data_IF_383695118162
#
_entry.id   IF_383695118162
#
_cell.length_a   1.000
_cell.length_b   1.000
_cell.length_c   1.000
_cell.angle_alpha   90.00
_cell.angle_beta   90.00
_cell.angle_gamma   90.00
#
_symmetry.space_group_name_H-M   'P 1'
#
loop_
_entity.id
_entity.type
_entity.pdbx_description
1 polymer ?
#
# COMPACT_ATOMS: atom_id res chain seq x y z
N UNK A 1 -20.14 -6.22 10.02
CA UNK A 1 -18.75 -6.43 9.78
C UNK A 1 -18.17 -6.71 8.60
N UNK A 2 -17.65 -6.16 7.93
CA UNK A 2 -16.64 -6.74 6.68
C UNK A 2 -15.03 -6.85 7.31
N UNK A 3 -14.18 -7.35 6.78
CA UNK A 3 -12.83 -7.12 6.86
C UNK A 3 -12.18 -7.57 5.86
N UNK A 4 -11.71 -7.23 5.55
CA UNK A 4 -10.25 -7.29 3.61
C UNK A 4 -9.28 -7.98 4.29
N UNK A 5 -8.36 -8.22 3.70
CA UNK A 5 -7.16 -8.75 4.21
C UNK A 5 -6.22 -8.56 2.59
N UNK A 6 -5.88 -7.20 1.99
CA UNK A 6 -5.80 -6.60 0.88
C UNK A 6 -4.10 -7.32 0.39
N UNK A 7 -4.27 -8.43 0.18
CA UNK A 7 -2.76 -8.85 -0.25
C UNK A 7 -1.64 -9.02 0.79
N UNK A 8 -0.22 -9.87 0.02
CA UNK A 8 0.67 -10.10 0.73
C UNK A 8 0.84 -10.25 2.41
N UNK A 9 -0.64 -11.17 2.66
CA UNK A 9 -0.66 -11.27 3.63
C UNK A 9 0.07 -12.37 3.89
N UNK A 10 0.99 -13.20 3.15
CA UNK A 10 1.76 -14.91 3.73
C UNK A 10 2.93 -14.30 2.17
N UNK A 11 3.70 -14.02 3.29
CA UNK A 11 5.29 -13.74 2.09
C UNK A 11 5.51 -15.67 1.40
N UNK A 12 4.64 -15.77 0.44
CA UNK A 12 4.86 -16.97 -0.04
C UNK A 12 6.32 -17.16 -1.05
N UNK A 13 6.69 -15.82 -1.05
CA UNK A 13 8.15 -15.71 -2.17
C UNK A 13 9.53 -16.23 -0.91
N UNK A 14 9.43 -16.06 0.42
CA UNK A 14 10.27 -16.14 1.19
C UNK A 14 10.16 -17.54 1.67
N UNK A 15 8.78 -17.81 2.03
CA UNK A 15 8.85 -19.76 2.20
C UNK A 15 8.97 -20.37 1.47
N UNK A 16 9.32 -19.77 -0.40
CA UNK A 16 9.72 -20.68 -1.01
C UNK A 16 11.06 -20.87 -1.13
N UNK A 17 11.91 -19.70 -0.51
CA UNK A 17 13.44 -19.79 -0.11
C UNK A 17 13.80 -20.37 0.55
N UNK A 18 13.12 -20.13 2.23
CA UNK A 18 13.09 -21.17 3.58
C UNK A 18 11.77 -21.24 4.16
N UNK A 19 11.27 -22.41 4.49
CA UNK A 19 10.29 -22.67 5.36
C UNK A 19 10.49 -21.80 6.66
N UNK A 20 9.64 -20.59 6.70
CA UNK A 20 9.78 -20.34 7.97
C UNK A 20 8.43 -19.52 8.17
N UNK A 21 7.59 -20.57 9.51
CA UNK A 21 6.45 -20.07 10.05
C UNK A 21 6.56 -20.32 11.69
N UNK A 22 6.71 -18.44 12.47
CA UNK A 22 6.43 -18.97 13.68
C UNK A 22 5.13 -19.38 14.24
N UNK A 23 5.21 -19.62 15.92
CA UNK A 23 3.76 -19.95 16.13
C UNK A 23 2.82 -18.99 16.06
N UNK A 24 3.52 -17.42 16.38
CA UNK A 24 2.97 -16.31 16.32
C UNK A 24 1.86 -16.33 15.31
N UNK A 25 2.03 -16.70 14.03
CA UNK A 25 1.68 -16.63 12.91
C UNK A 25 0.28 -17.31 12.87
N UNK A 26 0.38 -18.41 13.81
CA UNK A 26 -1.19 -19.18 13.97
C UNK A 26 -2.22 -18.73 14.84
N UNK A 27 -1.55 -17.73 15.83
CA UNK A 27 -2.72 -16.57 16.81
C UNK A 27 -3.54 -15.69 15.75
N UNK A 28 -2.60 -15.50 14.90
CA UNK A 28 -3.55 -14.58 13.72
C UNK A 28 -4.43 -15.45 12.88
N UNK A 29 -4.11 -16.15 12.13
CA UNK A 29 -5.12 -16.96 11.62
C UNK A 29 -6.04 -17.38 12.17
N UNK A 30 -6.09 -18.24 13.53
CA UNK A 30 -6.80 -18.50 14.30
C UNK A 30 -7.78 -17.30 14.57
N UNK A 31 -7.43 -16.17 15.10
CA UNK A 31 -7.72 -14.89 15.16
C UNK A 31 -9.43 -14.47 13.79
N UNK A 32 -8.34 -14.71 12.97
CA UNK A 32 -9.49 -14.63 11.93
C UNK A 32 -10.63 -15.40 10.98
N UNK A 33 -10.06 -16.86 11.40
CA UNK A 33 -11.08 -17.79 11.47
C UNK A 33 -12.52 -17.89 12.41
N UNK A 34 -11.74 -17.22 13.81
CA UNK A 34 -12.82 -17.42 14.58
C UNK A 34 -13.41 -15.81 14.41
N UNK A 35 -13.39 -14.78 13.84
CA UNK A 35 -14.11 -14.00 13.68
C UNK A 35 -14.98 -14.21 12.17
N UNK A 36 -14.66 -14.72 11.34
CA UNK A 36 -15.07 -15.56 10.30
C UNK A 36 -16.19 -16.41 11.09
N UNK A 37 -16.33 -17.24 11.80
CA UNK A 37 -17.40 -18.30 12.69
C UNK A 37 -17.61 -17.29 13.61
N UNK A 38 -17.52 -15.94 13.97
CA UNK A 38 -18.54 -15.22 14.20
C UNK A 38 -19.58 -14.59 13.78
N UNK A 39 -19.97 -14.72 12.67
CA UNK A 39 -20.08 -13.94 11.21
C UNK A 39 -19.53 -13.02 10.63
N UNK A 40 -18.49 -12.21 11.16
CA UNK A 40 -17.50 -11.45 9.94
C UNK A 40 -17.37 -12.20 8.84
N UNK A 41 -17.82 -11.19 7.57
CA UNK A 41 -17.53 -11.49 6.80
C UNK A 41 -15.86 -11.06 6.19
N UNK A 42 -14.76 -11.96 5.79
CA UNK A 42 -13.69 -12.04 5.69
C UNK A 42 -13.39 -12.59 4.05
N UNK A 43 -12.53 -11.35 3.85
CA UNK A 43 -12.54 -11.69 2.29
C UNK A 43 -10.66 -11.54 2.16
N UNK A 44 -10.11 -12.32 1.54
CA UNK A 44 -8.34 -12.22 1.41
C UNK A 44 -8.71 -12.28 -0.09
N UNK A 45 -8.12 -10.31 -0.48
CA UNK A 45 -7.98 -10.43 -1.66
C UNK A 45 -5.98 -10.73 -2.10
N UNK A 46 -5.60 -12.03 -2.93
CA UNK A 46 -3.98 -12.36 -2.70
C UNK A 46 -3.43 -11.01 -3.57
N UNK A 47 -2.10 -10.71 -3.13
CA UNK A 47 -1.01 -10.25 -3.80
C UNK A 47 0.06 -10.83 -4.49
N UNK A 48 0.99 -10.27 -4.96
CA UNK A 48 2.16 -11.02 -5.54
C UNK A 48 2.66 -11.53 -4.86
N UNK A 49 2.93 -11.22 -3.57
CA UNK A 49 3.23 -12.47 -2.61
C UNK A 49 2.96 -13.81 -2.35
N UNK A 50 1.68 -13.53 -1.92
CA UNK A 50 1.08 -14.75 -2.07
C UNK A 50 -0.03 -15.05 -3.41
N UNK A 51 0.66 -14.76 -4.41
CA UNK A 51 0.28 -15.42 -5.39
C UNK A 51 -0.71 -16.57 -5.80
N UNK A 52 0.33 -17.88 -5.09
CA UNK A 52 0.25 -18.73 -4.88
C UNK A 52 -1.73 -19.20 -4.41
N UNK A 53 -2.33 -18.35 -4.02
CA UNK A 53 -3.81 -18.14 -3.66
C UNK A 53 -5.00 -17.88 -4.26
N UNK A 54 -4.18 -17.11 -5.88
CA UNK A 54 -5.24 -16.72 -6.49
C UNK A 54 -5.80 -17.69 -7.32
N UNK A 55 -5.19 -19.10 -7.29
CA UNK A 55 -5.69 -20.16 -8.25
C UNK A 55 -7.32 -20.78 -7.60
N UNK A 56 -7.05 -19.56 -6.33
CA UNK A 56 -8.60 -20.88 -5.33
C UNK A 56 -9.28 -19.45 -5.52
N UNK A 57 -9.65 -18.14 -6.13
CA UNK A 57 -10.17 -17.54 -6.20
C UNK A 57 -11.78 -17.75 -6.67
N UNK A 58 -12.83 -17.15 -5.50
CA UNK A 58 -14.10 -17.78 -5.76
C UNK A 58 -14.46 -18.88 -4.92
N UNK A 59 -13.35 -19.16 -4.55
CA UNK A 59 -13.43 -20.48 -3.67
C UNK A 59 -14.00 -19.75 -1.56
N UNK A 60 -14.38 -20.43 -0.43
CA UNK A 60 -14.36 -20.21 0.30
C UNK A 60 -14.01 -21.13 1.39
N UNK A 61 -12.77 -20.41 2.38
CA UNK A 61 -12.48 -21.39 3.22
C UNK A 61 -12.41 -21.47 4.68
N UNK A 62 -12.66 -22.00 5.58
CA UNK A 62 -13.45 -22.02 6.74
C UNK A 62 -14.07 -20.49 6.95
N UNK A 63 -14.96 -19.68 6.21
CA UNK A 63 -15.53 -18.64 6.19
C UNK A 63 -15.27 -17.18 5.71
N UNK A 64 -13.38 -17.88 5.26
CA UNK A 64 -12.73 -16.64 4.18
C UNK A 64 -13.00 -16.72 3.10
N UNK A 65 -13.63 -15.92 2.38
CA UNK A 65 -13.78 -15.77 0.69
C UNK A 65 -12.27 -15.41 0.10
N UNK A 66 -11.66 -16.29 -0.98
CA UNK A 66 -10.74 -15.41 -1.78
C UNK A 66 -11.69 -14.94 -3.12
N UNK A 67 -10.86 -13.80 -3.63
CA UNK A 67 -11.65 -12.81 -4.39
C UNK A 67 -10.13 -12.23 -4.91
N UNK A 68 -10.24 -12.14 -6.08
CA UNK A 68 -9.42 -11.44 -6.76
C UNK A 68 -9.44 -9.52 -6.98
N UNK A 69 -10.41 -9.08 -6.58
CA UNK A 69 -11.25 -7.79 -6.33
C UNK A 69 -12.28 -7.87 -5.41
N UNK A 70 -12.99 -6.97 -4.66
CA UNK A 70 -14.07 -6.45 -4.17
C UNK A 70 -14.87 -5.62 -4.43
N UNK A 71 -16.08 -5.28 -4.37
CA UNK A 71 -17.05 -3.75 -3.88
C UNK A 71 -17.16 -3.82 -2.52
N UNK A 72 -17.26 -2.56 -2.25
CA UNK A 72 -17.44 -2.54 -0.85
C UNK A 72 -19.05 -1.25 -0.85
N UNK A 73 -19.63 -1.16 -0.15
CA UNK A 73 -20.50 -0.09 -0.45
C UNK A 73 -20.59 0.43 1.23
N UNK A 74 -20.16 1.88 1.30
CA UNK A 74 -20.10 2.01 2.21
C UNK A 74 -21.32 2.63 2.87
N UNK A 75 -21.43 2.74 4.46
CA UNK A 75 -22.24 3.22 5.29
C UNK A 75 -23.03 4.82 4.78
N UNK A 76 -21.80 5.01 4.18
CA UNK A 76 -22.53 6.88 3.39
C UNK A 76 -23.04 6.91 2.36
N UNK A 77 -23.18 5.82 1.58
CA UNK A 77 -23.30 5.24 0.30
C UNK A 77 -22.92 5.31 -1.11
N UNK A 78 -21.03 5.90 -0.41
CA UNK A 78 -19.89 5.41 -1.92
C UNK A 78 -20.25 3.84 -1.76
N UNK A 79 -19.50 3.69 -3.06
CA UNK A 79 -18.99 1.91 -3.35
C UNK A 79 -17.56 2.03 -3.83
N UNK A 80 -16.71 1.58 -2.98
CA UNK A 80 -15.22 1.24 -3.37
C UNK A 80 -14.88 -0.07 -4.14
N UNK A 81 -14.35 -0.02 -4.43
CA UNK A 81 -13.12 -0.92 -4.94
C UNK A 81 -11.98 -1.40 -4.36
N UNK A 82 -12.20 -2.83 -3.91
CA UNK A 82 -11.13 -3.27 -2.93
C UNK A 82 -10.01 -4.48 -3.70
N UNK A 83 -8.41 -3.99 -3.93
CA UNK A 83 -8.19 -5.07 -5.10
C UNK A 83 -6.43 -5.17 -4.01
N UNK A 84 -5.72 -5.66 -4.39
CA UNK A 84 -4.02 -5.16 -3.98
C UNK A 84 -3.29 -4.26 -4.64
N UNK A 85 -3.28 -4.39 -6.06
CA UNK A 85 -2.88 -3.32 -6.94
C UNK A 85 -1.80 -3.74 -7.90
N UNK A 86 -1.08 -4.71 -7.51
CA UNK A 86 0.23 -4.80 -8.44
C UNK A 86 0.09 -5.53 -9.38
N UNK A 87 -1.55 -5.97 -10.34
CA UNK A 87 -2.19 -5.72 -11.57
C UNK A 87 -1.76 -4.50 -12.50
N UNK A 88 -1.43 -3.43 -11.95
CA UNK A 88 -0.83 -2.17 -12.72
C UNK A 88 0.33 -2.42 -12.72
N UNK A 89 1.16 -2.66 -11.73
CA UNK A 89 2.83 -2.85 -12.34
C UNK A 89 2.76 -3.13 -13.64
N UNK A 90 2.31 -3.65 -14.26
CA UNK A 90 2.66 -3.93 -15.72
C UNK A 90 2.32 -2.91 -16.42
N UNK A 91 1.73 -1.87 -16.51
CA UNK A 91 1.23 -0.65 -16.89
C UNK A 91 2.63 0.56 -16.60
N UNK A 92 2.83 -0.15 -15.06
CA UNK A 92 4.06 1.10 -14.82
C UNK A 92 5.62 0.52 -15.25
N UNK A 93 5.66 -0.68 -15.73
CA UNK A 93 6.62 -1.25 -16.34
C UNK A 93 6.95 -1.16 -17.32
N UNK A 94 6.19 -0.62 -18.62
CA UNK A 94 6.05 0.01 -19.81
C UNK A 94 6.44 1.49 -19.76
N UNK A 95 5.93 2.63 -18.20
CA UNK A 95 6.56 3.65 -18.23
C UNK A 95 7.90 4.01 -17.83
N UNK A 96 8.36 2.63 -16.52
CA UNK A 96 9.64 2.03 -16.42
C UNK A 96 10.54 2.06 -17.48
N UNK A 97 10.22 1.62 -18.43
CA UNK A 97 10.86 0.64 -19.51
C UNK A 97 11.40 1.98 -20.37
N UNK A 98 10.48 3.26 -20.34
CA UNK A 98 11.13 4.73 -21.14
C UNK A 98 11.29 5.28 -19.79
N UNK A 99 11.00 5.11 -18.89
CA UNK A 99 12.22 5.73 -18.18
C UNK A 99 13.76 5.73 -17.85
N UNK A 100 14.05 3.95 -17.80
CA UNK A 100 15.39 3.38 -17.89
C UNK A 100 15.82 3.78 -19.41
N UNK A 101 15.09 4.04 -20.73
CA UNK A 101 16.07 4.22 -21.70
C UNK A 101 16.09 5.58 -21.54
N UNK A 102 15.53 6.76 -21.16
CA UNK A 102 15.87 8.01 -20.75
C UNK A 102 16.87 8.11 -19.69
N UNK A 103 16.65 6.99 -19.15
CA UNK A 103 18.04 7.46 -17.81
C UNK A 103 19.95 6.72 -18.78
N UNK A 104 19.56 6.09 -19.27
CA UNK A 104 20.58 5.18 -19.94
C UNK A 104 21.21 6.57 -21.05
N UNK A 105 20.00 7.27 -21.63
CA UNK A 105 20.34 8.09 -22.68
C UNK A 105 20.85 9.42 -21.83
N UNK A 106 20.67 9.64 -20.82
CA UNK A 106 20.92 10.45 -19.46
C UNK A 106 22.25 10.23 -19.31
N UNK A 107 22.62 9.02 -19.31
CA UNK A 107 24.04 8.32 -18.21
C UNK A 107 25.21 8.51 -19.80
N UNK A 108 25.09 8.13 -20.99
CA UNK A 108 25.55 8.25 -21.91
C UNK A 108 25.44 9.86 -22.07
N UNK A 109 24.53 11.01 -21.96
CA UNK A 109 24.84 12.71 -22.31
C UNK A 109 25.84 12.93 -21.12
N UNK A 110 25.46 12.30 -19.67
CA UNK A 110 26.67 12.31 -18.67
C UNK A 110 27.86 12.15 -19.53
N UNK A 111 28.62 10.79 -19.92
CA UNK A 111 29.54 10.88 -20.10
C UNK A 111 30.19 11.79 -21.30
N UNK A 112 29.43 12.48 -22.13
CA UNK A 112 29.19 13.17 -23.58
C UNK A 112 29.59 14.51 -21.73
N UNK A 113 29.06 15.05 -21.30
CA UNK A 113 29.19 16.14 -20.70
C UNK A 113 30.27 16.40 -19.74
N UNK A 114 30.88 15.20 -19.51
CA UNK A 114 32.65 15.44 -18.94
C UNK A 114 33.08 15.57 -19.97
N UNK A 115 33.16 14.85 -20.79
CA UNK A 115 34.06 15.18 -21.97
C UNK A 115 34.02 16.54 -22.17
N UNK A 116 32.84 17.28 -22.31
CA UNK A 116 32.49 18.17 -23.01
C UNK A 116 32.70 19.30 -21.63
N UNK A 117 33.00 19.19 -20.53
CA UNK A 117 33.46 19.96 -19.25
C UNK A 117 34.53 19.86 -19.05
N UNK A 118 35.47 18.67 -19.77
CA UNK A 118 36.91 18.55 -19.73
C UNK A 118 37.39 19.22 -20.56
N UNK A 119 36.77 19.16 -22.01
CA UNK A 119 37.08 20.20 -22.98
C UNK A 119 36.77 22.06 -22.64
N UNK A 120 35.50 22.65 -21.56
CA UNK A 120 35.32 23.70 -21.58
C UNK A 120 36.44 24.15 -20.56
N UNK A 121 37.02 23.35 -19.43
CA UNK A 121 38.08 23.97 -18.88
C UNK A 121 39.66 23.89 -19.19
N UNK A 122 40.01 23.01 -20.03
CA UNK A 122 40.89 23.96 -20.96
C UNK A 122 40.61 24.82 -21.55
N UNK A 123 39.96 25.50 -21.99
CA UNK A 123 39.28 26.42 -22.82
C UNK A 123 38.55 27.62 -21.69
N UNK A 124 39.01 27.45 -20.35
CA UNK A 124 38.44 28.56 -19.35
C UNK A 124 37.15 28.69 -19.09
N UNK A 125 36.19 28.12 -19.48
CA UNK A 125 34.81 28.18 -19.02
C UNK A 125 34.37 27.71 -17.42
N UNK A 126 32.99 28.08 -17.21
CA UNK A 126 32.97 28.02 -15.79
C UNK A 126 31.93 26.80 -15.39
N UNK A 127 32.03 25.96 -14.57
CA UNK A 127 32.12 24.81 -14.09
C UNK A 127 30.18 24.31 -14.16
N UNK A 128 30.12 23.09 -14.38
CA UNK A 128 28.38 22.82 -13.92
C UNK A 128 28.08 21.61 -12.93
N UNK A 129 27.47 21.72 -12.09
CA UNK A 129 27.64 20.69 -10.93
C UNK A 129 26.65 18.96 -10.80
N UNK A 130 27.07 18.50 -10.47
CA UNK A 130 26.93 17.14 -10.03
C UNK A 130 25.58 16.90 -8.83
N UNK A 131 25.18 18.20 -8.23
CA UNK A 131 24.10 17.99 -7.25
C UNK A 131 22.76 18.03 -8.12
N UNK A 132 22.73 17.30 -8.84
CA UNK A 132 21.23 17.42 -9.61
C UNK A 132 21.01 15.87 -9.65
N UNK A 133 21.66 14.83 -9.31
CA UNK A 133 21.58 13.68 -9.90
C UNK A 133 20.75 13.05 -8.71
N UNK A 134 21.23 13.04 -7.41
CA UNK A 134 20.52 13.10 -6.43
C UNK A 134 19.08 13.38 -5.95
N UNK A 135 18.92 14.98 -6.43
CA UNK A 135 17.57 15.31 -6.21
C UNK A 135 16.96 14.57 -7.69
N UNK A 136 17.44 13.99 -8.63
CA UNK A 136 16.63 12.98 -9.30
C UNK A 136 15.96 11.71 -9.33
N UNK A 137 16.55 11.17 -8.53
CA UNK A 137 15.98 9.71 -7.89
C UNK A 137 14.77 9.86 -6.68
N UNK A 138 15.05 11.26 -5.81
CA UNK A 138 13.50 11.23 -5.00
C UNK A 138 12.48 11.20 -5.62
N UNK A 139 12.86 12.43 -6.70
CA UNK A 139 12.10 13.04 -7.59
C UNK A 139 11.17 11.70 -8.42
N UNK A 140 12.13 11.19 -9.07
CA UNK A 140 11.68 9.83 -9.65
C UNK A 140 10.82 8.80 -8.83
N UNK A 141 10.98 8.79 -7.61
CA UNK A 141 10.19 7.68 -6.82
C UNK A 141 8.60 8.86 -6.40
N UNK A 142 8.89 9.79 -6.35
CA UNK A 142 7.58 10.17 -6.28
C UNK A 142 6.54 10.73 -7.13
N UNK A 143 7.08 10.57 -8.37
CA UNK A 143 6.73 10.89 -9.58
C UNK A 143 6.10 9.47 -10.00
N UNK A 144 6.91 8.07 -9.62
CA UNK A 144 6.35 6.91 -10.03
C UNK A 144 4.86 6.69 -8.94
N UNK A 145 5.40 7.11 -7.86
CA UNK A 145 4.40 6.66 -6.58
C UNK A 145 2.83 7.84 -6.96
N UNK A 146 2.98 8.64 -7.64
CA UNK A 146 1.90 9.73 -7.89
C UNK A 146 1.16 9.10 -8.83
N UNK A 147 1.98 9.00 -10.25
CA UNK A 147 1.58 7.72 -11.33
C UNK A 147 1.01 6.72 -11.12
N UNK A 148 1.36 6.02 -10.10
CA UNK A 148 0.55 4.46 -9.95
C UNK A 148 -0.59 4.71 -9.40
N UNK A 149 -0.55 5.74 -8.07
CA UNK A 149 -1.96 6.55 -7.74
C UNK A 149 -2.95 6.77 -8.77
N UNK A 150 -2.72 7.60 -9.64
CA UNK A 150 -3.64 8.08 -10.25
C UNK A 150 -4.34 7.04 -11.60
N UNK A 151 -3.26 5.80 -11.74
CA UNK A 151 -3.96 5.00 -12.65
C UNK A 151 -4.40 4.06 -12.38
N UNK A 152 -4.27 3.40 -11.30
CA UNK A 152 -5.73 2.65 -10.09
C UNK A 152 -6.58 3.90 -10.08
N UNK A 153 -6.67 4.90 -9.33
CA UNK A 153 -8.05 6.02 -9.50
C UNK A 153 -8.79 6.14 -11.02
N UNK A 154 -8.16 6.15 -11.92
CA UNK A 154 -8.42 5.77 -12.91
C UNK A 154 -9.60 4.54 -13.51
N UNK A 155 -8.49 3.55 -13.29
CA UNK A 155 -9.32 2.32 -12.88
C UNK A 155 -10.21 1.94 -12.40
N UNK A 156 -10.57 2.75 -10.98
CA UNK A 156 -12.03 2.74 -10.71
C UNK A 156 -13.04 3.68 -10.95
N UNK A 157 -12.79 4.31 -11.56
CA UNK A 157 -13.49 5.53 -12.61
C UNK A 157 -13.81 4.95 -13.90
N UNK A 158 -13.02 4.35 -14.17
CA UNK A 158 -13.43 3.54 -15.87
C UNK A 158 -14.33 2.26 -15.16
N UNK A 159 -14.81 2.09 -13.75
CA UNK A 159 -15.52 0.89 -13.20
C UNK A 159 -16.52 1.49 -12.84
N UNK A 160 -17.01 2.82 -12.73
CA UNK A 160 -17.85 3.60 -12.61
C UNK A 160 -18.27 3.80 -10.83
N UNK A 161 -17.06 3.34 -10.04
CA UNK A 161 -16.94 3.56 -8.45
C UNK A 161 -16.42 5.18 -7.76
N UNK A 162 -16.87 5.13 -6.59
CA UNK A 162 -16.61 6.48 -6.23
C UNK A 162 -14.86 6.27 -5.48
N UNK A 163 -14.48 5.13 -5.40
CA UNK A 163 -12.97 5.25 -5.15
C UNK A 163 -12.73 3.49 -5.20
N UNK A 164 -11.38 3.69 -4.98
CA UNK A 164 -10.37 2.42 -4.30
C UNK A 164 -10.02 2.45 -3.20
N UNK A 165 -9.51 1.46 -2.80
CA UNK A 165 -8.90 0.85 -1.70
C UNK A 165 -7.43 -0.41 -2.24
N UNK A 166 -6.52 0.30 -1.96
CA UNK A 166 -5.43 -0.89 -2.18
C UNK A 166 -4.23 -0.54 -1.40
N UNK A 167 -3.34 -1.57 -1.40
CA UNK A 167 -2.03 -2.25 -0.71
C UNK A 167 -0.52 -1.73 -1.74
N UNK A 168 0.02 -2.82 -1.55
CA UNK A 168 0.89 -3.20 -2.60
C UNK A 168 2.18 -2.02 -2.44
N UNK A 169 2.34 -0.63 -2.38
CA UNK A 169 3.32 0.21 -2.43
C UNK A 169 3.36 0.84 -0.87
N UNK A 170 3.23 0.51 -0.04
CA UNK A 170 3.48 -0.10 1.17
C UNK A 170 3.01 1.58 2.02
N UNK A 171 2.84 2.66 1.17
CA UNK A 171 2.53 3.89 1.54
C UNK A 171 1.19 4.24 1.74
N UNK A 172 0.71 3.99 2.92
CA UNK A 172 -0.57 4.51 4.20
C UNK A 172 -1.13 5.88 3.48
N UNK A 173 -1.86 6.30 2.50
CA UNK A 173 -2.54 7.84 1.83
C UNK A 173 -4.03 7.97 1.49
N UNK A 174 -4.44 8.84 1.50
CA UNK A 174 -5.54 9.47 1.13
C UNK A 174 -5.22 10.33 0.22
N UNK A 175 -6.25 10.18 -1.16
CA UNK A 175 -6.26 10.95 -2.17
C UNK A 175 -7.20 11.45 -2.93
N UNK A 176 -8.04 12.38 -3.73
CA UNK A 176 -8.62 12.39 -4.43
C UNK A 176 -7.86 12.76 -5.72
N UNK A 177 -8.81 12.18 -6.97
CA UNK A 177 -8.40 12.72 -8.28
C UNK A 177 -9.66 12.67 -9.13
N UNK A 178 -9.73 13.84 -9.03
CA UNK A 178 -11.31 13.98 -9.68
C UNK A 178 -12.15 14.04 -9.49
N UNK A 179 -12.56 13.30 -8.10
CA UNK A 179 -13.86 12.99 -7.24
C UNK A 179 -13.51 11.33 -7.31
N UNK A 180 -12.67 10.80 -7.57
CA UNK A 180 -12.49 8.96 -7.21
C UNK A 180 -11.25 9.06 -5.79
N UNK A 181 -11.88 8.95 -4.89
CA UNK A 181 -11.47 8.57 -3.93
C UNK A 181 -10.10 7.63 -3.99
N UNK A 182 -8.87 7.95 -3.42
CA UNK A 182 -7.65 6.79 -3.49
C UNK A 182 -7.16 6.73 -2.11
N UNK A 183 -7.11 5.39 -1.52
CA UNK A 183 -6.96 4.56 -0.23
C UNK A 183 -5.68 4.01 -0.58
N UNK A 184 -4.76 3.95 0.33
CA UNK A 184 -3.91 2.70 0.24
C UNK A 184 -3.73 2.94 2.03
N UNK A 185 -3.77 1.06 2.39
CA UNK A 185 -4.13 0.88 3.76
C UNK A 185 -2.86 0.57 4.41
N UNK A 186 -1.63 0.66 3.66
CA UNK A 186 -0.31 1.16 4.19
C UNK A 186 0.64 -0.29 4.20
N UNK A 187 0.72 -0.61 5.27
CA UNK A 187 1.57 -2.11 5.79
C UNK A 187 1.78 -2.32 7.17
N UNK A 188 1.42 -3.68 7.39
CA UNK A 188 2.17 -4.07 8.78
C UNK A 188 3.57 -4.48 9.08
N UNK A 189 4.27 -4.20 8.26
CA UNK A 189 5.38 -4.58 8.98
C UNK A 189 6.45 -2.91 9.40
N UNK A 190 6.20 -1.67 8.70
CA UNK A 190 7.05 -0.89 8.89
C UNK A 190 6.16 0.30 9.22
N UNK A 191 5.14 0.30 8.22
CA UNK A 191 3.89 1.63 9.19
C UNK A 191 2.99 1.05 10.02
N UNK A 192 2.42 0.06 10.58
CA UNK A 192 1.83 -1.23 11.31
C UNK A 192 0.43 -0.22 11.13
N UNK A 193 0.01 -0.27 10.00
CA UNK A 193 -1.28 1.06 9.04
C UNK A 193 -2.69 -0.01 8.99
N UNK A 194 -3.85 0.48 9.05
CA UNK A 194 -4.88 -0.50 8.85
C UNK A 194 -5.92 0.57 8.77
N UNK A 195 -6.90 0.58 7.06
CA UNK A 195 -7.58 1.47 6.89
C UNK A 195 -8.92 0.73 7.59
N UNK A 196 -9.95 2.04 7.98
CA UNK A 196 -10.73 1.71 9.07
C UNK A 196 -12.08 2.31 8.64
N UNK A 197 -13.44 2.18 8.15
CA UNK A 197 -14.98 2.57 7.95
C UNK A 197 -15.53 2.75 9.15
N UNK A 198 -15.95 3.48 9.71
CA UNK A 198 -16.51 4.01 10.71
C UNK A 198 -17.78 4.06 10.38
N UNK A 199 -19.17 3.83 11.42
CA UNK A 199 -20.34 3.78 11.24
C UNK A 199 -21.05 4.85 10.68
N UNK A 200 -20.29 5.74 10.22
CA UNK A 200 -21.30 6.56 9.26
C UNK A 200 -20.52 6.95 8.37
N UNK A 201 -19.81 5.76 8.11
CA UNK A 201 -19.06 5.81 6.35
C UNK A 201 -17.91 6.70 6.41
N UNK A 202 -17.51 7.34 7.71
CA UNK A 202 -15.89 8.11 7.57
C UNK A 202 -15.05 7.21 7.91
N UNK A 203 -14.05 6.96 6.69
CA UNK A 203 -12.61 6.70 6.53
C UNK A 203 -11.82 7.03 7.31
N UNK A 204 -10.53 6.24 8.20
CA UNK A 204 -9.53 6.49 8.99
C UNK A 204 -8.12 5.45 8.58
N UNK A 205 -7.55 6.09 8.65
CA UNK A 205 -6.28 5.08 8.63
C UNK A 205 -5.61 5.38 10.13
N UNK A 206 -5.78 4.22 10.60
CA UNK A 206 -5.39 3.72 12.03
C UNK A 206 -3.66 3.24 11.92
N UNK A 207 -2.69 4.18 12.50
CA UNK A 207 -1.53 3.82 13.21
C UNK A 207 -1.59 3.01 14.19
N UNK A 208 -1.26 1.83 14.68
CA UNK A 208 -1.43 0.61 15.71
C UNK A 208 -0.76 0.79 16.44
N UNK A 209 0.63 1.56 16.86
CA UNK A 209 1.71 1.62 17.37
C UNK A 209 1.37 3.33 18.59
N UNK A 210 0.32 4.14 17.56
CA UNK A 210 -0.29 5.03 17.83
C UNK A 210 -1.54 5.01 19.12
N UNK A 211 -2.15 3.92 18.45
CA UNK A 211 -3.85 3.75 18.96
C UNK A 211 -2.73 2.93 20.27
N UNK A 212 -2.24 2.10 20.67
CA UNK A 212 -2.15 1.26 21.33
C UNK A 212 -1.24 2.35 22.75
N UNK A 213 -0.51 3.21 22.24
CA UNK A 213 -0.06 4.38 23.07
C UNK A 213 -1.17 4.82 23.58
N UNK A 214 -2.73 5.62 22.94
CA UNK A 214 -3.67 6.33 23.32
C UNK A 214 -3.97 5.32 24.31
N UNK A 215 -4.63 4.55 23.97
CA UNK A 215 -5.07 3.15 25.01
C UNK A 215 -4.55 2.97 26.22
N UNK A 216 -3.68 2.71 26.18
CA UNK A 216 -3.13 2.68 27.70
C UNK A 216 -2.81 3.89 28.35
N UNK A 217 -2.64 5.18 27.66
CA UNK A 217 -3.04 6.27 28.21
C UNK A 217 -4.08 6.77 29.04
N UNK A 218 -5.29 5.85 28.05
CA UNK A 218 -6.78 6.25 28.64
C UNK A 218 -6.51 5.21 29.95
N UNK A 219 -5.91 4.29 30.14
CA UNK A 219 -6.20 3.26 31.19
C UNK A 219 -5.29 3.74 32.34
N UNK A 220 -4.85 4.81 32.21
CA UNK A 220 -3.70 5.08 33.11
C UNK A 220 -4.43 6.47 33.74
N UNK A 221 -5.86 7.13 33.13
CA UNK A 221 -6.69 8.26 33.29
C UNK A 221 -7.50 7.93 34.64
N UNK A 222 -8.25 6.43 34.11
CA UNK A 222 -9.07 5.89 34.78
C UNK A 222 -8.71 4.93 35.89
N UNK A 223 -7.58 5.28 36.22
CA UNK A 223 -6.99 4.08 37.28
C UNK A 223 -6.86 5.29 38.64
N UNK A 224 -6.55 6.47 38.12
CA UNK A 224 -6.31 7.75 39.34
C UNK A 224 -7.84 8.10 39.93
N UNK A 225 -8.53 7.76 39.30
CA UNK A 225 -10.39 8.20 39.61
C UNK A 225 -11.20 7.59 40.51
N UNK A 226 -10.48 6.23 41.17
CA UNK A 226 -11.27 5.22 42.56
C UNK A 226 -10.83 5.93 43.70
N UNK A 227 -12.03 6.74 44.41
CA UNK A 227 -11.92 7.49 45.11
C UNK A 227 -11.52 6.51 46.19
N UNK A 228 -10.60 6.90 47.48
CA UNK A 228 -10.61 5.59 48.40
C UNK A 228 -11.85 6.13 49.44
N UNK A 229 -12.22 4.42 49.36
CA UNK A 229 -13.78 4.32 50.35
C UNK A 229 -13.37 5.12 51.51
N UNK A 230 -13.70 6.11 52.32
CA UNK A 230 -13.58 5.97 53.42
C UNK A 230 -14.58 5.26 55.04
#
# INVERSE_FOLDING_TARGET
ETMYLVGDIIDGWRLKKKFYWPAEHNDIVWRILKRAKRGTRIVYIPGNHDEMVRPFSGMNFGGVEIMRAAFHDTADGRRLMVLHGDEFDTIMLAHRWLAFVGDALYHVMMKLNNWVAAARKRLGLPYWSISKAAKHKVKNAVEFISKYEEVVARAAAERGVDGVVCGHIHTAEFRDFDGVEYWNDGDWVEGCNALVEHFDGSMEILNWPEEVARRDAGRHDVAVTVPEAA
#
